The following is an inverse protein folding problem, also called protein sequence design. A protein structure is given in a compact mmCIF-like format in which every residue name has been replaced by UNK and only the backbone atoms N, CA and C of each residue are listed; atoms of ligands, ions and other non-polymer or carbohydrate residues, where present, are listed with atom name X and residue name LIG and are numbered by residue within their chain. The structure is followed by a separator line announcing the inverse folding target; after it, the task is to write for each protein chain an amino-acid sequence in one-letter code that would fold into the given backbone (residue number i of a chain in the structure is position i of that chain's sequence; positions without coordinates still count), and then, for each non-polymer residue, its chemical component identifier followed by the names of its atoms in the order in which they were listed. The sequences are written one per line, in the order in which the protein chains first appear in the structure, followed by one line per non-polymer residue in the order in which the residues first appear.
data_IF_376007113789
#
_entry.id   IF_376007113789
#
_cell.length_a   1.000
_cell.length_b   1.000
_cell.length_c   1.000
_cell.angle_alpha   90.00
_cell.angle_beta   90.00
_cell.angle_gamma   90.00
#
_symmetry.space_group_name_H-M   'P 1'
#
loop_
_entity.id
_entity.type
_entity.pdbx_description
1 polymer ?
#
# COMPACT_ATOMS: atom_id res chain seq x y z
N UNK A 1 -71.53 2.13 13.04
CA UNK A 1 -70.56 1.05 13.65
C UNK A 1 -69.65 0.62 11.88
N UNK A 2 -68.31 0.91 11.92
CA UNK A 2 -68.20 0.65 10.29
C UNK A 2 -68.25 -1.37 10.13
N UNK A 3 -68.65 -1.31 9.13
CA UNK A 3 -68.84 -2.29 8.44
C UNK A 3 -67.45 -3.38 8.49
N UNK A 4 -67.44 -4.66 8.83
CA UNK A 4 -66.54 -5.31 8.80
C UNK A 4 -66.53 -6.40 7.90
N UNK A 5 -66.77 -5.65 6.34
CA UNK A 5 -66.91 -6.38 5.58
C UNK A 5 -65.51 -6.55 4.81
N UNK A 6 -65.21 -8.00 4.43
CA UNK A 6 -63.90 -8.06 3.28
C UNK A 6 -62.49 -7.80 4.05
N UNK A 7 -62.23 -8.62 5.42
CA UNK A 7 -60.78 -9.33 5.63
C UNK A 7 -60.43 -10.71 5.14
N UNK A 8 -61.42 -11.07 4.86
CA UNK A 8 -60.90 -12.40 3.99
C UNK A 8 -60.33 -12.34 2.53
N UNK A 9 -60.64 -11.62 1.98
CA UNK A 9 -60.50 -11.32 0.35
C UNK A 9 -58.83 -10.50 0.10
N UNK A 10 -58.62 -9.93 1.48
CA UNK A 10 -57.17 -9.29 1.46
C UNK A 10 -56.12 -10.44 2.03
N UNK A 11 -56.56 -11.33 2.31
CA UNK A 11 -55.92 -12.30 2.88
C UNK A 11 -55.65 -13.17 1.75
N UNK A 12 -56.52 -13.43 1.04
CA UNK A 12 -56.54 -14.87 -0.37
C UNK A 12 -56.35 -14.18 -1.20
N UNK A 13 -55.73 -12.38 -1.61
CA UNK A 13 -54.90 -11.88 -2.45
C UNK A 13 -53.32 -11.34 -1.94
N UNK A 14 -53.51 -11.59 -0.28
CA UNK A 14 -51.93 -11.40 0.50
C UNK A 14 -51.06 -12.54 -0.03
N UNK A 15 -51.41 -13.88 0.06
CA UNK A 15 -51.00 -15.03 -0.51
C UNK A 15 -50.17 -14.55 -1.63
N UNK A 16 -50.72 -14.93 -2.61
CA UNK A 16 -50.11 -14.62 -4.03
C UNK A 16 -49.41 -13.24 -4.54
N UNK A 17 -49.70 -11.82 -3.74
CA UNK A 17 -48.76 -10.92 -3.51
C UNK A 17 -47.66 -10.79 -2.77
N UNK A 18 -47.76 -12.01 -1.93
CA UNK A 18 -46.19 -12.28 -0.98
C UNK A 18 -45.47 -13.23 -1.89
N UNK A 19 -45.69 -13.88 -2.31
CA UNK A 19 -44.86 -14.95 -3.55
C UNK A 19 -44.19 -13.99 -4.61
N UNK A 20 -45.32 -13.21 -5.43
CA UNK A 20 -45.34 -12.62 -6.46
C UNK A 20 -43.25 -11.59 -5.59
N UNK A 21 -43.96 -10.92 -4.49
CA UNK A 21 -42.80 -10.10 -3.68
C UNK A 21 -41.24 -10.69 -4.05
N UNK A 22 -41.71 -12.50 -2.93
CA UNK A 22 -40.35 -13.19 -3.45
C UNK A 22 -39.87 -13.05 -4.66
N UNK A 23 -40.36 -13.16 -5.82
CA UNK A 23 -40.10 -13.89 -6.94
C UNK A 23 -39.36 -12.34 -7.47
N UNK A 24 -39.81 -11.08 -7.01
CA UNK A 24 -39.26 -10.26 -7.68
C UNK A 24 -37.68 -9.62 -7.07
N UNK A 25 -38.14 -9.73 -5.65
CA UNK A 25 -36.67 -9.89 -4.99
C UNK A 25 -35.71 -10.56 -5.75
N UNK A 26 -36.16 -12.11 -5.62
CA UNK A 26 -35.40 -12.74 -6.04
C UNK A 26 -34.50 -12.40 -7.57
N UNK A 27 -35.32 -11.96 -8.17
CA UNK A 27 -34.86 -11.98 -9.85
C UNK A 27 -33.92 -10.31 -9.94
N UNK A 28 -34.17 -9.77 -8.50
CA UNK A 28 -33.39 -8.63 -8.43
C UNK A 28 -32.44 -8.52 -7.65
N UNK A 29 -32.35 -9.77 -6.90
CA UNK A 29 -30.87 -10.40 -6.17
C UNK A 29 -30.32 -10.65 -7.15
N UNK A 30 -30.77 -11.61 -8.20
CA UNK A 30 -30.02 -12.17 -8.85
C UNK A 30 -29.58 -11.37 -10.14
N UNK A 31 -30.04 -10.31 -10.29
CA UNK A 31 -29.87 -9.25 -11.45
C UNK A 31 -28.82 -8.43 -10.98
N UNK A 32 -28.86 -8.07 -9.75
CA UNK A 32 -27.33 -7.42 -8.66
C UNK A 32 -26.16 -8.07 -9.17
N UNK A 33 -26.40 -9.50 -8.59
CA UNK A 33 -25.61 -10.32 -8.32
C UNK A 33 -24.64 -10.33 -9.91
N UNK A 34 -25.54 -10.65 -11.50
CA UNK A 34 -24.58 -10.69 -11.94
C UNK A 34 -23.93 -9.41 -12.70
N UNK A 35 -24.57 -8.53 -12.56
CA UNK A 35 -23.70 -7.07 -12.93
C UNK A 35 -22.52 -6.71 -11.74
N UNK A 36 -23.04 -7.22 -10.42
CA UNK A 36 -21.55 -7.39 -9.22
C UNK A 36 -20.58 -7.86 -9.88
N UNK A 37 -20.71 -9.36 -10.41
CA UNK A 37 -19.43 -10.05 -11.26
C UNK A 37 -19.04 -9.57 -12.56
N UNK A 38 -19.54 -8.64 -12.92
CA UNK A 38 -19.06 -7.76 -13.74
C UNK A 38 -17.98 -7.06 -13.48
N UNK A 39 -18.72 -6.04 -12.23
CA UNK A 39 -17.16 -5.51 -11.75
C UNK A 39 -16.86 -5.66 -11.18
N UNK A 40 -16.56 -6.78 -10.23
CA UNK A 40 -15.85 -7.72 -10.20
C UNK A 40 -14.49 -8.22 -11.04
N UNK A 41 -15.01 -8.80 -11.99
CA UNK A 41 -14.14 -9.12 -13.43
C UNK A 41 -12.75 -7.91 -13.44
N UNK A 42 -13.84 -6.77 -13.59
CA UNK A 42 -13.22 -5.55 -14.10
C UNK A 42 -11.86 -5.48 -12.75
N UNK A 43 -11.96 -5.17 -11.48
CA UNK A 43 -11.35 -5.28 -10.44
C UNK A 43 -10.08 -6.03 -10.53
N UNK A 44 -10.44 -7.43 -10.37
CA UNK A 44 -9.34 -8.78 -10.44
C UNK A 44 -8.74 -8.56 -11.83
N UNK A 45 -9.54 -7.72 -12.86
CA UNK A 45 -8.31 -7.50 -13.81
C UNK A 45 -7.31 -6.28 -14.26
N UNK A 46 -7.62 -5.72 -13.21
CA UNK A 46 -6.68 -4.47 -12.45
C UNK A 46 -5.83 -4.48 -11.64
N UNK A 47 -6.32 -5.60 -10.68
CA UNK A 47 -5.23 -5.55 -9.87
C UNK A 47 -4.26 -7.38 -10.60
N UNK A 48 -4.79 -7.99 -11.61
CA UNK A 48 -3.96 -8.49 -12.32
C UNK A 48 -3.34 -8.40 -13.31
N UNK A 49 -3.12 -6.83 -14.16
CA UNK A 49 -2.22 -6.71 -15.01
C UNK A 49 -1.28 -5.71 -14.99
N UNK A 50 -0.62 -5.54 -13.30
CA UNK A 50 0.94 -5.47 -13.02
C UNK A 50 1.43 -6.27 -13.00
N UNK A 51 2.25 -6.88 -13.69
CA UNK A 51 3.23 -7.75 -13.90
C UNK A 51 3.56 -7.61 -12.95
N UNK A 52 3.95 -8.49 -11.80
CA UNK A 52 5.06 -8.83 -10.55
C UNK A 52 6.48 -8.29 -11.18
N UNK A 53 6.68 -6.93 -11.48
CA UNK A 53 7.39 -5.91 -11.05
C UNK A 53 7.01 -5.53 -9.68
N UNK A 54 7.59 -6.87 -8.96
CA UNK A 54 8.27 -6.51 -7.33
C UNK A 54 9.44 -5.78 -7.82
N UNK A 55 9.35 -4.84 -7.50
CA UNK A 55 10.70 -3.91 -7.55
C UNK A 55 11.39 -4.64 -6.62
N UNK A 56 12.01 -5.66 -7.02
CA UNK A 56 13.27 -6.52 -6.37
C UNK A 56 14.51 -5.73 -5.94
N UNK A 57 14.20 -4.45 -4.97
CA UNK A 57 15.37 -3.79 -4.51
C UNK A 57 16.73 -4.60 -4.75
N UNK A 58 17.23 -3.94 -5.67
CA UNK A 58 18.90 -4.21 -6.19
C UNK A 58 19.39 -4.03 -5.10
N UNK A 59 20.36 -5.32 -5.15
CA UNK A 59 21.21 -5.45 -3.63
C UNK A 59 22.38 -5.20 -4.34
N UNK A 60 23.47 -4.08 -3.52
CA UNK A 60 24.16 -3.54 -4.20
C UNK A 60 25.19 -3.25 -3.50
N UNK A 61 26.70 -3.14 -3.15
CA UNK A 61 27.49 -3.44 -2.35
C UNK A 61 27.58 -1.71 -2.16
N UNK A 62 28.17 -1.18 -0.77
CA UNK A 62 28.11 -0.29 -0.26
C UNK A 62 29.55 0.78 -1.09
N UNK A 63 30.21 -0.05 -1.97
CA UNK A 63 31.34 0.23 -2.48
C UNK A 63 30.51 0.88 -3.90
N UNK A 64 29.50 0.46 -4.51
CA UNK A 64 29.42 0.85 -5.53
C UNK A 64 28.54 2.21 -5.05
N UNK A 65 27.93 2.93 -3.85
CA UNK A 65 27.31 4.07 -4.06
C UNK A 65 29.02 4.44 -3.64
N UNK A 66 29.89 4.50 -3.52
CA UNK A 66 31.10 5.40 -3.43
C UNK A 66 31.58 5.93 -4.55
N UNK A 67 31.30 4.64 -5.67
CA UNK A 67 31.86 5.15 -6.77
C UNK A 67 31.23 6.29 -7.49
N UNK A 68 29.63 5.61 -8.08
CA UNK A 68 29.39 6.67 -8.24
C UNK A 68 27.58 6.44 -8.08
N UNK A 69 26.49 6.87 -7.15
CA UNK A 69 25.43 6.93 -6.48
C UNK A 69 24.55 7.69 -7.82
N UNK A 70 24.81 8.33 -8.87
CA UNK A 70 24.10 9.08 -9.71
C UNK A 70 22.81 8.15 -10.64
N UNK A 71 23.83 7.10 -11.52
CA UNK A 71 23.20 5.92 -11.91
C UNK A 71 22.00 5.02 -11.20
N UNK A 72 22.22 5.43 -9.82
CA UNK A 72 20.89 4.77 -9.04
C UNK A 72 19.77 5.99 -8.52
N UNK A 73 20.30 6.94 -8.88
CA UNK A 73 18.96 7.69 -8.78
C UNK A 73 17.30 7.31 -9.06
N UNK A 74 16.37 7.36 -7.86
CA UNK A 74 15.07 6.67 -8.51
C UNK A 74 15.11 5.26 -8.47
N UNK A 75 15.99 4.51 -8.48
CA UNK A 75 16.22 3.12 -8.23
C UNK A 75 15.55 2.47 -6.66
N UNK A 76 15.02 1.56 -6.53
CA UNK A 76 15.09 0.86 -5.20
C UNK A 76 16.39 0.41 -5.27
N UNK A 77 17.00 0.29 -3.96
CA UNK A 77 18.09 -0.40 -3.62
C UNK A 77 18.10 -1.26 -2.32
N UNK A 78 18.99 -2.41 -2.37
CA UNK A 78 19.12 -2.79 -0.80
C UNK A 78 20.74 -2.77 -0.63
N UNK A 79 20.72 -1.83 0.33
CA UNK A 79 22.39 -2.07 0.91
C UNK A 79 22.78 -2.76 2.26
N UNK A 80 23.64 -3.78 3.16
CA UNK A 80 23.63 -4.18 3.59
C UNK A 80 24.81 -4.40 4.84
N UNK A 81 25.00 -3.98 5.78
CA UNK A 81 26.55 -4.24 6.55
C UNK A 81 27.09 -2.75 6.81
N UNK A 82 26.18 -1.87 6.69
CA UNK A 82 27.13 -0.39 7.06
C UNK A 82 26.52 -0.02 8.28
N UNK A 83 27.81 0.53 8.97
CA UNK A 83 28.04 0.92 9.97
C UNK A 83 26.90 2.12 10.04
N UNK A 84 26.34 2.21 11.49
CA UNK A 84 25.42 4.10 11.38
C UNK A 84 26.99 4.79 12.30
N UNK A 85 27.10 5.82 11.20
CA UNK A 85 27.87 6.85 11.53
C UNK A 85 27.07 7.63 12.85
N UNK A 86 26.19 8.56 12.75
CA UNK A 86 25.46 9.08 13.58
C UNK A 86 23.54 9.15 13.00
N UNK A 87 23.37 9.63 14.77
CA UNK A 87 21.75 9.58 14.09
C UNK A 87 21.56 11.20 14.13
N UNK A 88 21.10 11.43 13.04
CA UNK A 88 20.22 12.47 12.96
C UNK A 88 18.72 13.03 13.10
N UNK A 89 18.43 13.30 14.44
CA UNK A 89 17.39 13.45 15.48
C UNK A 89 16.76 12.47 15.31
N UNK A 90 15.54 12.00 14.89
CA UNK A 90 14.24 10.52 15.18
C UNK A 90 14.00 10.33 13.47
N UNK A 91 14.10 11.91 12.89
CA UNK A 91 13.76 10.67 11.31
C UNK A 91 15.15 10.23 10.25
N UNK A 92 15.96 10.36 10.53
CA UNK A 92 17.16 10.07 9.60
C UNK A 92 17.97 9.47 11.02
N UNK A 93 19.41 8.74 9.99
CA UNK A 93 20.80 8.92 10.31
C UNK A 93 21.97 8.89 8.94
N UNK A 94 22.65 8.83 9.59
CA UNK A 94 24.64 8.91 8.87
C UNK A 94 24.62 7.62 8.69
N UNK A 95 24.82 6.80 7.69
CA UNK A 95 25.93 5.29 7.31
C UNK A 95 26.97 5.82 7.39
N UNK A 96 28.09 5.10 7.70
CA UNK A 96 29.69 5.30 7.20
C UNK A 96 29.74 4.67 5.81
N UNK A 97 30.53 4.71 5.12
CA UNK A 97 30.79 4.24 3.99
C UNK A 97 31.80 4.01 4.02
N UNK A 98 32.78 3.00 3.50
CA UNK A 98 34.49 2.62 3.81
C UNK A 98 35.04 3.14 3.04
N UNK A 99 34.58 4.49 2.14
CA UNK A 99 35.51 5.40 1.77
C UNK A 99 35.56 6.40 2.77
N UNK A 100 35.20 6.08 3.78
CA UNK A 100 34.83 7.35 4.65
C UNK A 100 34.09 8.56 4.73
N UNK A 101 33.11 8.70 3.96
CA UNK A 101 32.21 9.24 3.34
C UNK A 101 30.87 9.29 3.98
N UNK A 102 29.79 10.09 4.84
CA UNK A 102 28.71 9.47 5.27
C UNK A 102 27.84 9.79 4.57
N UNK A 103 26.60 8.61 4.39
CA UNK A 103 25.83 8.62 3.69
C UNK A 103 24.62 8.62 4.11
N UNK A 104 23.44 9.81 3.97
CA UNK A 104 22.33 10.29 4.59
C UNK A 104 20.86 9.17 3.94
N UNK A 105 20.54 8.91 5.10
CA UNK A 105 19.28 7.65 5.13
C UNK A 105 18.29 8.51 5.82
N UNK A 106 17.19 9.05 5.22
CA UNK A 106 15.34 9.07 5.62
C UNK A 106 14.74 8.10 6.00
N UNK A 107 14.54 8.04 7.04
CA UNK A 107 13.22 7.20 7.00
C UNK A 107 12.29 7.22 7.04
N UNK A 108 11.25 6.82 5.90
CA UNK A 108 9.81 6.73 5.72
C UNK A 108 9.07 6.69 7.22
N UNK A 109 8.02 7.38 6.90
CA UNK A 109 6.69 7.41 8.03
C UNK A 109 6.27 6.66 8.58
N UNK A 110 6.24 5.02 7.48
CA UNK A 110 6.10 3.80 8.18
C UNK A 110 6.79 3.44 8.98
N UNK A 111 8.38 3.48 8.92
CA UNK A 111 9.54 2.65 9.68
C UNK A 111 9.40 3.68 11.00
N UNK A 112 9.31 5.43 10.79
CA UNK A 112 9.01 5.74 12.25
C UNK A 112 7.86 5.65 12.83
N UNK A 113 6.48 5.20 12.35
CA UNK A 113 5.86 4.58 12.90
C UNK A 113 5.97 3.12 13.76
N UNK A 114 6.32 2.01 12.76
CA UNK A 114 7.39 1.38 13.65
C UNK A 114 7.42 1.20 14.70
N UNK A 115 8.57 2.62 14.82
CA UNK A 115 9.84 2.59 15.81
C UNK A 115 10.62 2.09 16.25
N UNK A 116 11.68 1.71 14.96
CA UNK A 116 12.59 0.97 14.42
C UNK A 116 13.25 1.79 15.47
N UNK A 117 14.19 1.62 16.26
CA UNK A 117 15.56 1.98 17.30
C UNK A 117 16.67 1.76 16.33
N UNK A 118 17.18 2.56 15.50
CA UNK A 118 18.70 2.34 15.09
C UNK A 118 19.74 2.78 16.32
N UNK A 119 21.00 2.26 16.66
CA UNK A 119 21.82 3.01 17.42
C UNK A 119 23.29 2.96 16.51
N UNK A 120 23.67 3.93 16.91
CA UNK A 120 25.29 4.29 16.65
C UNK A 120 26.31 3.24 16.71
N UNK A 121 26.62 2.98 15.73
CA UNK A 121 27.61 1.67 15.49
C UNK A 121 27.45 0.61 15.28
N UNK A 122 25.87 0.27 14.97
CA UNK A 122 25.36 -0.55 14.63
C UNK A 122 25.04 -1.06 13.37
N UNK A 123 25.14 -1.83 13.00
CA UNK A 123 25.36 -2.70 11.47
C UNK A 123 23.37 -2.75 10.75
N UNK A 124 23.68 -1.28 10.01
CA UNK A 124 22.21 -1.28 9.41
C UNK A 124 22.23 -1.73 8.19
N UNK A 125 21.13 -3.03 7.56
CA UNK A 125 20.67 -3.06 6.50
C UNK A 125 19.37 -1.86 5.63
N UNK A 126 19.95 -1.06 4.51
CA UNK A 126 18.84 -0.08 4.46
C UNK A 126 18.47 -0.72 3.14
N UNK A 127 16.80 -0.57 3.24
CA UNK A 127 16.13 -0.59 2.11
C UNK A 127 15.67 0.48 1.55
N UNK A 128 15.66 1.17 0.30
CA UNK A 128 15.05 2.02 0.01
C UNK A 128 15.42 2.94 -1.38
N UNK A 129 14.77 4.10 -1.72
CA UNK A 129 15.23 4.88 -3.06
C UNK A 129 16.24 5.86 -2.84
N UNK A 130 17.06 5.50 -3.90
CA UNK A 130 17.98 6.97 -3.88
C UNK A 130 17.72 7.99 -4.19
N UNK A 131 18.20 9.33 -3.61
CA UNK A 131 17.58 10.15 -4.44
C UNK A 131 19.12 10.99 -4.22
N UNK A 132 19.07 12.08 -5.14
CA UNK A 132 20.74 12.82 -5.11
C UNK A 132 20.35 13.87 -4.56
N UNK A 133 21.29 14.49 -3.91
CA UNK A 133 20.96 15.62 -3.08
C UNK A 133 20.67 16.84 -3.94
N UNK A 134 19.82 17.20 -4.36
CA UNK A 134 18.99 18.21 -4.75
C UNK A 134 18.26 19.05 -3.99
N UNK A 135 17.72 20.21 -4.48
CA UNK A 135 16.80 21.09 -3.53
C UNK A 135 15.97 20.67 -2.71
N UNK A 136 15.48 19.80 -3.66
CA UNK A 136 13.93 18.92 -3.72
C UNK A 136 14.32 17.94 -2.66
N UNK A 137 15.64 17.21 -2.39
CA UNK A 137 15.57 16.53 -1.38
C UNK A 137 15.63 17.28 0.04
N UNK A 138 16.05 18.30 0.37
CA UNK A 138 16.04 19.02 0.99
C UNK A 138 15.06 19.53 1.66
N UNK A 139 13.76 19.66 1.28
CA UNK A 139 12.60 20.18 1.48
C UNK A 139 11.63 18.66 2.01
N UNK A 140 11.76 17.90 2.00
CA UNK A 140 11.27 16.54 1.90
C UNK A 140 12.04 16.13 3.62
N UNK A 141 12.69 17.28 4.29
CA UNK A 141 12.42 16.92 5.47
C UNK A 141 12.56 18.21 6.28
N UNK A 142 11.79 19.55 5.84
CA UNK A 142 11.11 20.59 6.28
C UNK A 142 9.70 19.92 7.02
#
# INVERSE_FOLDING_TARGET
MADNASRRGAADLGIPLMVLAFIVIGLFMYYLNVRAAEERALDIVEETNTPDEMEVATTIAATDLEVDAAPLEGRLIRVSGLNVASMLGTQGFWLELPNGQPFLVSMSEEVMAEGVAVTMGERATVTGIVHAVNDSALSAWE
#
